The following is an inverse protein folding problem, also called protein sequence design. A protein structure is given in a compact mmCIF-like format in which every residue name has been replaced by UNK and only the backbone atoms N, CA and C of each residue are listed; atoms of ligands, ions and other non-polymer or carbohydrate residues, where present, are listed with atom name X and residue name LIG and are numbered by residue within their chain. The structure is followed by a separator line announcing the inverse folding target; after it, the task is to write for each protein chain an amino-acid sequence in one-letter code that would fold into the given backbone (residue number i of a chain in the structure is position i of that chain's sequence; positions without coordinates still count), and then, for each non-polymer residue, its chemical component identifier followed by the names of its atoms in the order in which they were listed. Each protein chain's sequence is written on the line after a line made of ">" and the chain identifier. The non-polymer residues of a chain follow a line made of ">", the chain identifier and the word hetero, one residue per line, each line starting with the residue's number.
data_IF_484044156719
#
_entry.id   IF_484044156719
#
_cell.length_a   1.000
_cell.length_b   1.000
_cell.length_c   1.000
_cell.angle_alpha   90.00
_cell.angle_beta   90.00
_cell.angle_gamma   90.00
#
_symmetry.space_group_name_H-M   'P 1'
#
loop_
_entity.id
_entity.type
_entity.pdbx_description
1 polymer ?
#
# COMPACT_ATOMS: atom_id res chain seq x y z
N UNK A 1 40.38 18.11 46.00
CA UNK A 1 38.84 18.58 46.26
C UNK A 1 38.48 18.99 44.57
N UNK A 2 37.36 18.46 44.09
CA UNK A 2 36.65 19.22 42.86
C UNK A 2 37.55 19.06 41.43
N UNK A 3 36.87 18.10 40.46
CA UNK A 3 36.11 18.25 39.69
C UNK A 3 36.57 19.30 38.62
N UNK A 4 37.00 18.67 37.17
CA UNK A 4 36.11 17.66 35.98
C UNK A 4 35.30 18.34 35.44
N UNK A 5 35.62 19.26 34.34
CA UNK A 5 34.47 18.57 32.90
C UNK A 5 35.79 18.47 31.66
N UNK A 6 35.39 17.48 31.38
CA UNK A 6 35.64 17.46 29.98
C UNK A 6 34.84 17.93 28.82
N UNK A 7 35.11 19.04 28.18
CA UNK A 7 34.40 19.39 27.75
C UNK A 7 34.20 18.52 26.08
N UNK A 8 33.70 17.82 25.73
CA UNK A 8 33.48 16.61 24.63
C UNK A 8 32.52 17.64 23.97
N UNK A 9 33.08 18.39 22.63
CA UNK A 9 32.11 18.79 22.16
C UNK A 9 30.75 17.98 21.07
N UNK A 10 30.00 18.20 21.28
CA UNK A 10 28.81 17.47 20.68
C UNK A 10 29.06 18.01 19.25
N UNK A 11 29.61 17.30 18.49
CA UNK A 11 28.97 17.47 16.99
C UNK A 11 27.76 17.18 17.07
N UNK A 12 26.34 17.81 16.99
CA UNK A 12 25.11 18.25 16.66
C UNK A 12 25.27 17.67 15.25
N UNK A 13 25.75 16.37 14.59
CA UNK A 13 25.28 16.57 13.35
C UNK A 13 23.80 16.75 13.13
N UNK A 14 23.67 17.82 12.75
CA UNK A 14 22.11 18.28 12.28
C UNK A 14 21.84 17.26 11.25
N UNK A 15 21.26 16.17 11.10
CA UNK A 15 21.39 15.03 9.80
C UNK A 15 19.94 15.89 9.20
N UNK A 16 20.05 16.81 8.47
CA UNK A 16 19.10 17.53 7.40
C UNK A 16 18.09 16.22 7.18
N UNK A 17 17.00 16.14 7.87
CA UNK A 17 16.52 14.86 7.19
C UNK A 17 15.88 14.85 5.87
N UNK A 18 16.38 14.42 4.52
CA UNK A 18 15.62 14.78 3.39
C UNK A 18 14.49 14.38 3.52
N UNK A 19 13.58 15.35 2.57
CA UNK A 19 12.13 15.15 2.07
C UNK A 19 12.05 14.34 1.66
N UNK A 20 13.08 13.36 1.13
CA UNK A 20 13.11 11.73 0.44
C UNK A 20 12.84 10.70 1.96
N UNK A 21 12.50 10.91 3.21
CA UNK A 21 12.68 9.82 3.85
C UNK A 21 11.08 8.84 3.37
N UNK A 22 10.00 9.52 3.03
CA UNK A 22 8.60 9.03 2.99
C UNK A 22 9.14 7.84 1.88
N UNK A 23 9.80 7.60 0.25
CA UNK A 23 9.59 7.09 -0.76
C UNK A 23 10.64 5.95 -0.02
N UNK A 24 11.71 6.31 0.08
CA UNK A 24 12.63 5.32 0.76
C UNK A 24 11.76 4.47 2.32
N UNK A 25 11.05 4.56 3.14
CA UNK A 25 10.28 4.00 3.39
C UNK A 25 9.36 3.23 2.80
N UNK A 26 8.40 3.74 2.18
CA UNK A 26 7.49 2.85 1.38
C UNK A 26 8.29 1.64 0.73
N UNK A 27 9.33 1.98 0.02
CA UNK A 27 10.10 0.89 -0.22
C UNK A 27 10.79 -0.42 0.34
N UNK A 28 11.24 0.20 1.36
CA UNK A 28 11.20 -1.00 2.46
C UNK A 28 9.56 -1.73 3.12
N UNK A 29 9.21 -1.29 2.58
CA UNK A 29 7.40 -2.26 2.93
C UNK A 29 7.15 -2.71 1.92
N UNK A 30 7.20 -1.81 1.13
CA UNK A 30 5.90 -2.30 -0.80
C UNK A 30 7.23 -2.93 -1.49
N UNK A 31 8.89 -2.81 -1.26
CA UNK A 31 9.85 -3.21 -2.32
C UNK A 31 9.45 -2.21 -3.34
N UNK A 32 10.66 -2.30 -4.33
CA UNK A 32 10.69 -1.62 -5.67
C UNK A 32 9.84 -2.13 -6.69
N UNK A 33 9.09 -1.51 -7.27
CA UNK A 33 8.59 -1.45 -8.30
C UNK A 33 10.05 -0.71 -9.67
N UNK A 34 9.87 -1.90 -10.58
CA UNK A 34 10.60 -1.45 -11.76
C UNK A 34 9.59 -1.04 -12.84
N UNK A 35 9.26 -0.12 -13.14
CA UNK A 35 8.04 0.24 -14.27
C UNK A 35 9.18 1.90 -14.55
N UNK A 36 9.16 1.61 -16.07
CA UNK A 36 9.30 2.94 -16.88
C UNK A 36 8.33 3.57 -17.00
N UNK A 37 7.88 4.79 -16.07
CA UNK A 37 6.76 6.02 -16.40
C UNK A 37 6.81 6.05 -17.45
N UNK A 38 5.34 6.00 -18.24
CA UNK A 38 4.58 6.95 -19.59
C UNK A 38 4.22 8.33 -18.69
N UNK A 39 4.80 9.43 -19.19
CA UNK A 39 4.44 10.43 -18.81
C UNK A 39 2.69 10.96 -19.25
N UNK A 40 1.84 9.59 -19.92
CA UNK A 40 0.49 9.68 -20.60
C UNK A 40 -0.43 9.78 -18.95
N UNK A 41 -1.12 10.58 -19.33
CA UNK A 41 -2.62 10.02 -17.64
C UNK A 41 -3.15 8.65 -18.24
N UNK A 42 -3.54 8.03 -17.07
CA UNK A 42 -4.29 6.50 -16.78
C UNK A 42 -4.94 6.64 -16.27
N UNK A 43 -6.60 6.22 -16.49
CA UNK A 43 -7.84 6.11 -15.91
C UNK A 43 -6.84 5.44 -14.84
N UNK A 44 -8.28 5.10 -13.58
CA UNK A 44 -7.48 3.92 -12.76
C UNK A 44 -8.21 2.63 -13.16
N UNK A 45 -8.95 1.84 -13.33
CA UNK A 45 -8.54 0.23 -14.25
C UNK A 45 -7.94 0.33 -15.39
N UNK A 46 -7.35 1.15 -16.10
CA UNK A 46 -6.29 0.84 -16.89
C UNK A 46 -4.96 0.87 -16.13
N UNK A 47 -4.19 1.87 -15.27
CA UNK A 47 -3.55 1.11 -13.72
C UNK A 47 -3.61 -0.14 -13.09
N UNK A 48 -4.78 -0.68 -12.94
CA UNK A 48 -4.96 -1.79 -12.22
C UNK A 48 -4.57 -2.99 -12.91
N UNK A 49 -5.22 -2.63 -14.52
CA UNK A 49 -5.19 -3.63 -15.28
C UNK A 49 -3.61 -3.68 -16.20
N UNK A 50 -2.89 -2.95 -15.53
CA UNK A 50 -1.41 -3.07 -16.46
C UNK A 50 -0.86 -3.52 -14.98
N UNK A 51 -0.56 -2.48 -14.07
CA UNK A 51 0.02 -3.49 -12.83
C UNK A 51 -0.32 -4.66 -12.54
N UNK A 52 -0.98 -5.62 -13.00
CA UNK A 52 -1.90 -6.64 -12.43
C UNK A 52 -1.07 -7.32 -13.65
N UNK A 53 -0.82 -7.46 -14.81
CA UNK A 53 -0.30 -8.06 -15.85
C UNK A 53 1.07 -7.99 -15.56
N UNK A 54 1.77 -7.64 -15.23
CA UNK A 54 3.14 -7.23 -15.05
C UNK A 54 3.49 -7.91 -13.10
N UNK A 55 2.46 -8.24 -12.90
CA UNK A 55 2.33 -9.27 -11.74
C UNK A 55 3.56 -8.47 -10.33
N UNK A 56 3.74 -7.11 -10.56
CA UNK A 56 4.55 -6.61 -8.92
C UNK A 56 3.98 -7.23 -7.74
N UNK A 57 4.08 -8.09 -7.56
CA UNK A 57 4.21 -9.17 -6.16
C UNK A 57 5.33 -8.65 -5.61
N UNK A 58 4.68 -7.83 -4.35
CA UNK A 58 5.96 -6.90 -3.11
C UNK A 58 5.89 -8.45 -2.20
N UNK A 59 7.58 -8.74 -2.42
CA UNK A 59 7.98 -9.70 -1.71
C UNK A 59 8.77 -9.74 -0.32
N UNK A 60 8.47 -8.56 0.04
CA UNK A 60 9.18 -8.09 1.65
C UNK A 60 8.50 -8.69 2.44
N UNK A 61 8.91 -9.11 4.13
CA UNK A 61 8.52 -9.47 4.86
C UNK A 61 7.21 -8.90 5.25
N UNK A 62 7.28 -7.96 5.56
CA UNK A 62 5.66 -7.32 5.48
C UNK A 62 4.23 -7.45 4.89
N UNK A 63 5.00 -7.86 3.53
CA UNK A 63 3.68 -8.07 2.45
C UNK A 63 3.29 -9.39 2.49
N UNK A 64 3.91 -10.50 2.66
CA UNK A 64 3.93 -11.93 2.80
C UNK A 64 3.34 -12.25 4.73
N UNK A 65 3.69 -11.45 5.23
CA UNK A 65 3.02 -11.64 6.85
C UNK A 65 1.93 -11.03 6.58
N UNK A 66 1.71 -9.51 5.84
CA UNK A 66 0.14 -8.85 5.84
C UNK A 66 -0.72 -10.10 5.25
N UNK A 67 -0.64 -10.36 3.92
CA UNK A 67 -0.85 -11.86 3.54
C UNK A 67 -1.53 -13.04 4.23
N UNK A 68 -0.64 -13.50 4.86
CA UNK A 68 -0.29 -14.34 5.91
C UNK A 68 -2.12 -14.56 6.49
N UNK A 69 -1.72 -13.03 7.57
CA UNK A 69 -3.13 -12.64 8.46
C UNK A 69 -4.57 -12.55 8.21
N UNK A 70 -3.90 -11.67 6.95
CA UNK A 70 -5.64 -11.73 6.33
C UNK A 70 -6.30 -12.95 5.81
N UNK A 71 -5.21 -13.41 5.38
CA UNK A 71 -5.37 -15.69 4.95
C UNK A 71 -5.89 -16.30 5.77
N UNK A 72 -5.57 -15.97 7.48
CA UNK A 72 -6.06 -16.37 8.62
C UNK A 72 -7.10 -16.24 8.90
N UNK A 73 -7.66 -14.64 9.10
CA UNK A 73 -8.85 -14.39 9.51
C UNK A 73 -9.92 -14.68 8.41
N UNK A 74 -9.76 -14.49 7.25
CA UNK A 74 -10.61 -14.50 6.09
C UNK A 74 -11.33 -16.12 5.37
N UNK A 75 -10.33 -16.90 6.39
CA UNK A 75 -10.16 -18.31 6.29
C UNK A 75 -10.58 -18.65 4.85
N UNK A 76 -9.18 -18.23 3.94
CA UNK A 76 -9.02 -18.26 2.62
C UNK A 76 -7.75 -18.59 2.32
N UNK A 77 -7.66 -19.15 1.09
CA UNK A 77 -5.91 -19.87 0.85
C UNK A 77 -4.73 -18.00 0.61
N UNK A 78 -4.02 -18.44 0.92
CA UNK A 78 -3.11 -16.97 0.38
C UNK A 78 -2.95 -16.83 -0.78
N UNK A 79 -3.23 -17.55 -1.99
CA UNK A 79 -3.30 -17.90 -3.46
C UNK A 79 -4.33 -16.54 -4.05
N UNK A 80 -5.55 -16.39 -3.29
CA UNK A 80 -7.06 -15.67 -3.16
C UNK A 80 -6.56 -14.14 -3.17
N UNK A 81 -5.51 -13.75 -2.54
CA UNK A 81 -5.02 -12.46 -1.54
C UNK A 81 -3.56 -12.12 -2.53
N UNK A 82 -3.70 -11.01 -3.60
CA UNK A 82 -2.63 -10.46 -4.01
C UNK A 82 -2.21 -9.37 -3.96
N UNK A 83 -1.17 -8.34 -3.09
CA UNK A 83 -0.82 -7.55 -2.93
C UNK A 83 0.11 -6.91 -3.94
N UNK A 84 -0.09 -5.28 -4.97
CA UNK A 84 0.86 -4.64 -5.97
C UNK A 84 1.10 -3.82 -5.15
N UNK A 85 2.47 -3.42 -5.31
CA UNK A 85 3.07 -2.17 -5.27
C UNK A 85 2.87 -1.11 -6.23
N UNK A 86 1.89 0.48 -5.88
CA UNK A 86 2.13 1.10 -7.11
C UNK A 86 3.30 2.18 -7.38
N UNK A 87 4.48 2.04 -6.07
CA UNK A 87 5.49 3.49 -6.41
C UNK A 87 6.09 3.75 -7.82
N UNK A 88 5.94 4.79 -8.03
CA UNK A 88 6.55 4.86 -9.53
C UNK A 88 6.08 4.73 -10.39
N UNK A 89 4.81 4.50 -10.04
CA UNK A 89 3.94 3.91 -11.75
C UNK A 89 2.73 4.84 -11.71
N UNK A 90 2.37 5.19 -12.97
CA UNK A 90 0.98 5.88 -12.97
C UNK A 90 0.12 5.85 -11.82
N UNK A 91 -0.44 4.98 -11.54
CA UNK A 91 -1.32 4.55 -10.23
C UNK A 91 -0.99 5.93 -9.23
N UNK A 92 0.66 5.44 -8.62
CA UNK A 92 1.10 6.51 -7.85
C UNK A 92 1.25 7.66 -7.82
N UNK A 93 1.50 7.66 -9.00
CA UNK A 93 1.51 9.31 -9.47
C UNK A 93 0.04 10.32 -10.04
N UNK A 94 -0.73 9.59 -10.26
CA UNK A 94 -1.76 10.01 -10.67
C UNK A 94 -2.99 9.88 -10.14
N UNK A 95 -2.68 9.00 -9.08
CA UNK A 95 -4.42 8.46 -8.17
C UNK A 95 -3.38 8.85 -6.86
N UNK A 96 -2.36 8.76 -6.16
CA UNK A 96 -1.73 8.74 -5.33
C UNK A 96 -2.12 7.55 -4.13
N UNK A 97 -1.69 6.46 -5.13
CA UNK A 97 -2.17 4.84 -4.32
C UNK A 97 -0.67 4.73 -3.96
N UNK A 98 -0.19 4.19 -3.04
CA UNK A 98 1.44 3.41 -2.52
C UNK A 98 1.03 2.08 -3.15
N UNK A 99 0.22 1.36 -2.38
CA UNK A 99 -0.38 -0.13 -3.01
C UNK A 99 -1.46 -0.35 -2.86
N UNK A 100 -2.10 -1.64 -3.73
CA UNK A 100 -3.66 -2.30 -3.22
C UNK A 100 -3.70 -3.70 -3.19
N UNK A 101 -4.51 -4.39 -2.61
CA UNK A 101 -4.14 -5.50 -2.46
C UNK A 101 -5.76 -6.03 -3.27
N UNK A 102 -5.61 -6.83 -3.96
CA UNK A 102 -6.75 -7.80 -4.79
C UNK A 102 -6.87 -9.07 -4.03
N UNK A 103 -8.41 -9.27 -3.40
CA UNK A 103 -8.63 -10.76 -2.49
C UNK A 103 -9.85 -11.03 -3.82
N UNK A 104 -9.83 -12.36 -4.05
CA UNK A 104 -10.46 -12.88 -5.39
C UNK A 104 -11.61 -14.39 -4.72
N UNK A 105 -12.25 -13.54 -3.46
CA UNK A 105 -13.01 -14.35 -2.66
C UNK A 105 -12.49 -15.78 -2.80
N UNK A 106 -13.67 -17.21 -2.35
CA UNK A 106 -13.03 -18.45 -3.05
C UNK A 106 -12.63 -19.16 -3.68
N UNK A 107 -13.13 -18.34 -4.70
CA UNK A 107 -12.80 -18.97 -5.92
C UNK A 107 -12.60 -17.79 -7.08
N UNK A 108 -11.18 -18.01 -7.82
CA UNK A 108 -10.47 -17.28 -8.44
C UNK A 108 -11.42 -16.70 -9.32
N UNK A 109 -12.90 -16.94 -9.78
CA UNK A 109 -13.38 -16.56 -10.89
C UNK A 109 -14.06 -15.40 -10.26
N UNK A 110 -14.67 -15.16 -9.06
CA UNK A 110 -15.08 -13.93 -8.26
C UNK A 110 -14.62 -12.24 -8.80
N UNK A 111 -15.48 -11.61 -8.88
CA UNK A 111 -14.83 -10.26 -8.94
C UNK A 111 -13.89 -9.96 -8.25
N UNK A 112 -12.98 -9.18 -8.46
CA UNK A 112 -11.80 -9.63 -6.94
C UNK A 112 -12.68 -7.79 -6.62
N UNK A 113 -12.10 -7.63 -5.44
CA UNK A 113 -12.26 -7.11 -4.22
C UNK A 113 -11.17 -6.12 -4.32
N UNK A 114 -10.89 -4.82 -4.38
CA UNK A 114 -9.65 -3.96 -4.25
C UNK A 114 -9.53 -3.23 -3.34
N UNK A 115 -9.07 -3.02 -2.39
CA UNK A 115 -8.49 -1.76 -1.41
C UNK A 115 -7.26 -1.31 -1.93
N UNK A 116 -7.58 -0.35 -1.57
CA UNK A 116 -6.17 0.33 -1.71
C UNK A 116 -5.01 1.08 -0.06
N UNK A 117 -4.18 1.02 -0.07
CA UNK A 117 -3.26 1.51 1.47
C UNK A 117 -2.18 2.61 0.87
N UNK A 118 -2.32 3.31 1.41
CA UNK A 118 -1.24 4.68 1.40
C UNK A 118 -0.62 4.70 2.95
N UNK A 119 0.60 4.40 2.52
CA UNK A 119 1.75 3.78 3.35
C UNK A 119 2.25 5.62 4.07
N UNK A 120 1.80 6.20 4.99
CA UNK A 120 1.93 7.47 5.85
C UNK A 120 3.12 7.13 6.94
N UNK A 121 4.66 8.20 6.78
CA UNK A 121 5.47 8.03 8.00
C UNK A 121 5.06 8.77 9.61
N UNK A 122 4.21 9.98 8.61
CA UNK A 122 3.39 11.08 9.57
C UNK A 122 2.34 11.02 9.43
N UNK A 123 1.89 10.68 11.05
CA UNK A 123 0.12 10.47 11.88
C UNK A 123 -0.74 12.00 11.29
N UNK A 124 -0.39 13.07 11.08
CA UNK A 124 -0.79 14.14 10.93
C UNK A 124 -1.35 14.46 9.46
N UNK A 125 -0.80 13.43 8.26
CA UNK A 125 -1.09 13.33 7.12
C UNK A 125 -2.91 13.39 6.87
N UNK A 126 -3.82 14.81 6.28
CA UNK A 126 -4.60 14.41 6.53
C UNK A 126 -4.80 13.52 4.91
N UNK A 127 -5.11 12.40 4.83
CA UNK A 127 -4.92 11.45 3.60
C UNK A 127 -6.82 11.60 3.09
N UNK A 128 -6.53 12.58 1.89
CA UNK A 128 -8.03 12.53 1.57
C UNK A 128 -8.66 11.62 0.14
N UNK A 129 -7.76 10.39 0.04
CA UNK A 129 -7.61 9.73 -1.47
C UNK A 129 -7.57 8.33 -0.86
N UNK A 130 -7.06 7.90 -0.09
CA UNK A 130 -6.40 6.25 0.26
C UNK A 130 -8.06 5.52 0.96
N UNK A 131 -8.22 4.35 0.50
CA UNK A 131 -8.76 3.81 1.36
C UNK A 131 -9.06 3.02 2.96
N UNK A 132 -7.70 2.93 2.74
CA UNK A 132 -6.79 2.78 4.58
C UNK A 132 -5.22 3.62 4.27
N UNK A 133 -5.77 4.38 5.46
CA UNK A 133 -3.96 5.21 5.11
C UNK A 133 -3.12 4.41 6.50
N UNK A 134 -1.97 3.91 6.57
CA UNK A 134 -1.16 3.04 6.97
C UNK A 134 -0.21 3.91 8.12
N UNK A 135 -0.31 4.04 9.23
CA UNK A 135 0.59 5.24 10.11
C UNK A 135 1.48 4.21 11.05
N UNK A 136 2.52 4.48 11.27
CA UNK A 136 3.75 3.72 12.01
C UNK A 136 2.72 3.27 13.19
N UNK A 137 1.87 4.09 14.33
CA UNK A 137 1.06 3.51 15.04
C UNK A 137 -0.01 2.29 14.91
N UNK A 138 -0.59 2.46 13.49
CA UNK A 138 -1.52 1.18 13.12
C UNK A 138 -0.04 0.08 12.73
N UNK A 139 0.43 0.56 12.30
CA UNK A 139 2.00 -1.02 12.47
C UNK A 139 2.03 -1.87 13.48
N UNK A 140 2.85 -0.45 14.72
CA UNK A 140 2.61 -1.22 16.19
C UNK A 140 1.12 -2.33 17.04
N UNK A 141 -0.22 -1.87 15.84
CA UNK A 141 -1.25 -2.60 16.04
C UNK A 141 -1.54 -3.06 14.98
N UNK A 142 -0.46 -4.52 14.59
CA UNK A 142 -0.96 -4.77 13.08
C UNK A 142 -2.27 -5.73 13.17
N UNK A 143 -2.45 -6.00 14.15
CA UNK A 143 -4.03 -7.06 14.12
C UNK A 143 -4.85 -6.28 14.03
N UNK A 144 -4.87 -5.00 14.37
CA UNK A 144 -6.38 -4.15 14.08
C UNK A 144 -6.34 -3.18 12.49
N UNK A 145 -5.08 -3.04 12.27
CA UNK A 145 -4.91 -2.76 10.73
C UNK A 145 -5.26 -3.91 9.82
N UNK A 146 -5.02 -4.95 10.27
CA UNK A 146 -5.75 -6.21 9.40
C UNK A 146 -6.76 -6.28 9.09
N UNK A 147 -7.71 -5.95 10.71
CA UNK A 147 -9.11 -6.33 10.79
C UNK A 147 -9.52 -4.74 10.00
N UNK A 148 -9.24 -3.71 9.61
CA UNK A 148 -9.63 -3.07 9.28
C UNK A 148 -10.22 -2.91 7.84
N UNK A 149 -8.26 -3.93 7.00
CA UNK A 149 -8.16 -4.16 5.84
C UNK A 149 -9.47 -5.28 5.28
N UNK A 150 -9.63 -6.13 6.47
CA UNK A 150 -10.98 -7.16 6.45
C UNK A 150 -11.87 -6.20 6.03
N UNK A 151 -12.30 -5.35 7.29
CA UNK A 151 -13.78 -4.78 6.96
C UNK A 151 -13.79 -4.23 5.61
N UNK A 152 -12.57 -3.62 4.81
CA UNK A 152 -12.72 -2.82 3.99
C UNK A 152 -12.45 -3.99 2.47
N UNK A 153 -12.36 -5.00 2.61
CA UNK A 153 -12.29 -6.52 1.78
C UNK A 153 -13.66 -6.99 1.87
N UNK A 154 -14.78 -6.97 3.17
CA UNK A 154 -15.62 -7.51 3.33
C UNK A 154 -17.35 -6.72 3.26
N UNK A 155 -16.89 -5.28 3.48
CA UNK A 155 -17.61 -4.56 2.76
C UNK A 155 -18.72 -5.25 2.07
N UNK A 156 -19.84 -5.43 2.19
CA UNK A 156 -20.57 -5.74 1.46
C UNK A 156 -21.19 -5.11 -0.22
N UNK A 157 -20.66 -5.40 -1.09
CA UNK A 157 -21.79 -5.89 -1.84
C UNK A 157 -21.04 -5.81 -3.50
N UNK A 158 -21.45 -6.62 -4.09
CA UNK A 158 -20.55 -6.39 -6.20
C UNK A 158 -21.31 -5.22 -6.34
N UNK A 159 -20.80 -4.10 -6.43
CA UNK A 159 -20.33 -3.62 -7.49
C UNK A 159 -19.96 -4.36 -8.79
N UNK A 160 -20.50 -5.05 -9.59
CA UNK A 160 -20.08 -5.12 -10.38
C UNK A 160 -20.33 -4.24 -11.53
N UNK A 161 -19.22 -3.21 -11.80
CA UNK A 161 -19.28 -2.33 -12.86
C UNK A 161 -19.88 -3.36 -14.21
N UNK A 162 -20.97 -3.33 -14.32
CA UNK A 162 -21.42 -4.02 -15.69
C UNK A 162 -21.10 -2.66 -16.47
N UNK A 163 -19.94 -2.50 -17.23
CA UNK A 163 -20.21 -1.41 -18.14
C UNK A 163 -20.73 -2.19 -19.11
N UNK A 164 -21.93 -2.66 -19.58
CA UNK A 164 -22.51 -3.15 -20.94
C UNK A 164 -22.28 -2.26 -21.99
N UNK A 165 -21.80 -2.40 -23.05
CA UNK A 165 -20.74 -2.19 -23.99
C UNK A 165 -21.77 -1.55 -24.95
N UNK A 166 -22.90 -1.63 -24.77
CA UNK A 166 -23.94 -1.28 -25.89
C UNK A 166 -24.74 -0.33 -25.80
N UNK A 167 -24.34 1.24 -24.63
CA UNK A 167 -25.20 1.92 -24.59
C UNK A 167 -24.46 3.26 -24.99
N UNK A 168 -23.29 3.29 -25.74
CA UNK A 168 -22.89 4.94 -26.23
C UNK A 168 -24.38 5.49 -26.81
N UNK A 169 -24.99 6.37 -26.68
CA UNK A 169 -25.55 7.56 -27.33
C UNK A 169 -24.81 8.77 -27.43
#
# INVERSE_FOLDING_TARGET
>A
MANGTSVVGANTVVVERPEHSGKIHERVYLGNCRWKVSDEFWGWWDCVSEITKYRQQTGTCFTKELTTQISQILMTNKSNITLYSCLDTPMDKYHGVDCFIIWWGSLRQESGRIVTLDITLKEEKPSHKADILVTPSKLCNFRELVQEIIGHLTKTSPRIFYNNPTKQV
#
